data_IF_936565907275
#
_entry.id   IF_936565907275
#
_cell.length_a   1.000
_cell.length_b   1.000
_cell.length_c   1.000
_cell.angle_alpha   90.00
_cell.angle_beta   90.00
_cell.angle_gamma   90.00
#
_symmetry.space_group_name_H-M   'P 1'
#
loop_
_entity.id
_entity.type
_entity.pdbx_description
1 polymer ?
#
# COMPACT_ATOMS: atom_id res chain seq x y z
N UNK A 1 -8.45 2.51 16.38
CA UNK A 1 -8.65 2.96 17.41
C UNK A 1 -7.74 4.24 17.48
N UNK A 2 -8.73 5.14 17.09
CA UNK A 2 -8.28 6.60 17.10
C UNK A 2 -7.97 7.36 18.18
N UNK A 3 -6.48 7.83 18.85
CA UNK A 3 -6.06 8.48 19.95
C UNK A 3 -7.09 9.95 20.20
N UNK A 4 -7.88 10.34 19.08
CA UNK A 4 -8.05 11.58 19.58
C UNK A 4 -9.35 11.79 18.60
N UNK A 5 -10.56 12.68 18.44
CA UNK A 5 -11.35 13.37 18.03
C UNK A 5 -11.13 13.32 16.42
N UNK A 6 -10.14 13.54 15.83
CA UNK A 6 -9.45 14.23 14.67
C UNK A 6 -9.69 12.89 14.07
N UNK A 7 -9.31 11.35 13.95
CA UNK A 7 -9.25 10.06 13.82
C UNK A 7 -8.08 9.88 12.93
N UNK A 8 -7.02 10.95 13.16
CA UNK A 8 -5.66 11.05 12.12
C UNK A 8 -4.80 9.98 12.49
N UNK A 9 -4.64 9.80 14.18
CA UNK A 9 -3.59 9.03 14.41
C UNK A 9 -4.09 7.62 15.27
N UNK A 10 -3.56 6.88 15.48
CA UNK A 10 -4.27 5.85 16.66
C UNK A 10 -3.19 4.25 16.80
N UNK A 11 -4.02 3.44 17.19
CA UNK A 11 -3.75 1.98 17.65
C UNK A 11 -4.51 1.29 16.39
N UNK A 12 -3.17 0.43 15.64
CA UNK A 12 -3.84 -0.76 14.81
C UNK A 12 -3.82 -2.07 15.40
N UNK A 13 -4.67 -2.62 15.59
CA UNK A 13 -4.89 -3.87 16.32
C UNK A 13 -4.69 -4.96 14.85
N UNK A 14 -3.86 -6.02 14.99
CA UNK A 14 -3.68 -7.32 13.92
C UNK A 14 -3.26 -8.17 14.51
N UNK A 15 -4.07 -9.94 14.36
CA UNK A 15 -3.97 -11.30 14.45
C UNK A 15 -2.75 -11.68 14.06
N UNK A 16 -2.54 -11.19 13.21
CA UNK A 16 -1.13 -11.23 12.74
C UNK A 16 -0.02 -10.53 12.21
N UNK A 17 0.98 -10.36 12.61
CA UNK A 17 1.89 -8.92 11.89
C UNK A 17 2.59 -9.57 10.62
N UNK A 18 2.91 -8.59 9.54
CA UNK A 18 3.27 -9.29 8.13
C UNK A 18 4.84 -9.24 8.77
N UNK A 19 5.42 -9.31 9.65
CA UNK A 19 7.25 -10.09 9.56
C UNK A 19 7.29 -11.70 10.55
N UNK A 20 6.82 -10.69 11.72
CA UNK A 20 5.95 -12.51 12.96
C UNK A 20 4.48 -12.32 12.50
N UNK A 21 4.74 -13.44 12.42
CA UNK A 21 3.09 -13.81 12.48
C UNK A 21 2.38 -14.00 14.18
N UNK A 22 2.63 -13.09 15.28
CA UNK A 22 2.05 -13.33 16.10
C UNK A 22 1.05 -11.82 16.31
N UNK A 23 0.44 -11.56 17.05
CA UNK A 23 -0.50 -10.15 17.46
C UNK A 23 0.32 -9.42 17.71
N UNK A 24 -0.01 -8.45 17.09
CA UNK A 24 0.23 -6.83 17.08
C UNK A 24 -0.99 -5.79 16.96
N UNK A 25 0.55 -4.47 18.36
CA UNK A 25 -0.37 -3.54 18.22
C UNK A 25 0.35 -2.31 17.70
N UNK A 26 0.00 -1.89 16.66
CA UNK A 26 0.89 -0.98 15.54
C UNK A 26 0.49 0.31 16.02
N UNK A 27 1.13 1.60 15.79
CA UNK A 27 0.87 3.11 15.66
C UNK A 27 0.57 3.23 14.38
N UNK A 28 -0.62 4.20 14.03
CA UNK A 28 -1.25 4.76 12.75
C UNK A 28 -1.10 6.34 12.75
N UNK A 29 -0.69 6.88 11.82
CA UNK A 29 -0.94 7.93 11.36
C UNK A 29 -1.29 8.42 10.28
N UNK A 30 -1.61 9.86 9.50
CA UNK A 30 -1.98 10.63 8.57
C UNK A 30 -1.44 11.76 8.44
N UNK A 31 -0.61 12.14 7.84
CA UNK A 31 0.32 13.16 7.70
C UNK A 31 -0.60 14.08 6.94
N UNK A 32 -0.21 15.74 6.67
CA UNK A 32 -1.02 16.74 6.47
C UNK A 32 -0.94 16.28 4.89
N UNK A 33 -0.13 15.69 4.22
CA UNK A 33 0.22 15.09 2.73
C UNK A 33 -0.70 13.95 2.59
N UNK A 34 -1.82 13.51 3.10
CA UNK A 34 -2.44 12.39 3.25
C UNK A 34 -2.16 10.88 3.16
N UNK A 35 -0.28 10.96 3.81
CA UNK A 35 -0.33 9.64 3.42
C UNK A 35 -0.18 8.94 5.03
N UNK A 36 -1.04 8.06 4.74
CA UNK A 36 -0.90 7.15 6.13
C UNK A 36 0.42 5.74 6.61
N UNK A 37 1.01 6.43 7.61
CA UNK A 37 2.19 5.78 8.24
C UNK A 37 1.59 4.87 9.16
N UNK A 38 2.22 3.67 9.17
CA UNK A 38 2.03 2.79 10.32
C UNK A 38 3.42 2.00 10.65
N UNK A 39 3.72 2.66 11.63
CA UNK A 39 4.70 1.58 12.41
C UNK A 39 4.09 0.38 13.28
N UNK A 40 5.21 -0.34 13.56
CA UNK A 40 4.83 -1.91 13.84
C UNK A 40 6.32 -2.11 15.04
N UNK A 41 6.41 -2.47 15.88
CA UNK A 41 7.09 -2.63 16.95
C UNK A 41 6.52 -4.45 17.24
N UNK A 42 7.87 -5.13 16.89
CA UNK A 42 7.81 -6.86 17.20
C UNK A 42 9.16 -6.78 18.19
N UNK A 43 9.13 -8.11 18.95
CA UNK A 43 9.77 -8.63 19.65
C UNK A 43 11.52 -7.97 19.68
N UNK A 44 11.95 -8.12 17.83
CA UNK A 44 13.15 -7.98 17.59
C UNK A 44 13.21 -7.45 16.19
N UNK A 45 12.15 -6.94 15.76
CA UNK A 45 11.87 -6.32 14.64
C UNK A 45 11.34 -5.07 14.89
N UNK A 46 11.35 -4.47 13.73
CA UNK A 46 10.74 -2.79 12.98
C UNK A 46 10.33 -3.00 11.87
N UNK A 47 8.57 -2.95 11.78
CA UNK A 47 8.17 -2.31 10.70
C UNK A 47 7.55 -1.23 10.48
N UNK A 48 7.75 -0.36 9.57
CA UNK A 48 7.26 0.63 8.64
C UNK A 48 6.64 0.64 7.50
N UNK A 49 5.06 0.98 7.77
CA UNK A 49 4.41 0.85 6.18
C UNK A 49 3.93 2.58 6.20
N UNK A 50 4.03 3.03 4.62
CA UNK A 50 3.91 4.07 4.10
C UNK A 50 2.93 3.81 3.14
N UNK A 51 1.63 4.19 2.88
CA UNK A 51 0.21 4.13 1.65
C UNK A 51 -0.41 5.17 1.20
N UNK A 52 -0.14 5.54 0.28
CA UNK A 52 -1.08 6.58 -0.35
C UNK A 52 -1.96 6.35 -1.61
N UNK A 53 -2.75 7.16 -1.73
CA UNK A 53 -3.15 7.29 -3.22
C UNK A 53 -3.01 8.04 -4.44
N UNK A 54 -2.31 7.63 -5.33
CA UNK A 54 -1.60 8.95 -6.67
C UNK A 54 -3.12 9.01 -7.38
N UNK A 55 -4.01 8.09 -7.28
CA UNK A 55 -5.27 8.39 -8.22
C UNK A 55 -6.29 7.45 -7.11
N UNK A 56 -7.71 8.06 -7.36
CA UNK A 56 -8.84 7.64 -6.62
C UNK A 56 -8.95 5.67 -6.70
N UNK A 57 -8.08 5.26 -7.88
CA UNK A 57 -8.06 3.71 -8.57
C UNK A 57 -6.22 3.41 -7.88
N UNK A 58 -5.67 3.95 -7.48
CA UNK A 58 -4.11 3.90 -7.76
C UNK A 58 -3.68 4.37 -6.33
N UNK A 59 -2.95 2.84 -5.39
CA UNK A 59 -2.45 3.42 -4.49
C UNK A 59 -0.96 2.67 -4.34
N UNK A 60 -0.18 3.41 -3.98
CA UNK A 60 1.60 2.73 -3.66
C UNK A 60 1.46 2.56 -2.51
N UNK A 61 2.34 1.65 -2.36
CA UNK A 61 2.82 1.18 -0.52
C UNK A 61 4.11 0.66 -0.47
N UNK A 62 5.07 1.24 0.40
CA UNK A 62 6.45 1.20 0.64
C UNK A 62 6.57 0.87 2.16
N UNK A 63 6.98 -0.55 1.95
CA UNK A 63 7.56 -0.70 3.70
C UNK A 63 8.89 -1.50 3.81
N UNK A 64 9.42 -0.91 4.66
CA UNK A 64 10.78 -1.49 6.29
C UNK A 64 10.57 -2.06 6.80
N UNK A 65 11.04 -3.31 6.77
CA UNK A 65 11.32 -4.27 7.96
C UNK A 65 13.30 -3.88 8.63
N UNK A 66 13.56 -3.73 9.71
CA UNK A 66 14.41 -3.39 10.09
C UNK A 66 14.85 -5.00 11.39
N UNK A 67 15.47 -5.45 11.38
CA UNK A 67 15.83 -6.90 11.95
C UNK A 67 17.18 -6.05 12.96
N UNK A 68 17.36 -6.88 14.27
CA UNK A 68 18.13 -6.32 14.85
C UNK A 68 19.44 -7.30 14.51
N UNK A 69 20.02 -7.93 13.53
CA UNK A 69 21.04 -8.54 12.76
C UNK A 69 21.06 -7.91 11.65
N UNK A 70 20.66 -6.43 11.71
CA UNK A 70 21.47 -5.63 10.48
C UNK A 70 20.66 -5.93 8.96
N UNK A 71 19.85 -6.80 8.80
CA UNK A 71 19.36 -7.36 7.65
C UNK A 71 17.80 -6.01 7.62
N UNK A 72 18.23 -5.25 6.38
CA UNK A 72 16.82 -4.73 5.93
C UNK A 72 16.12 -4.97 4.96
N UNK A 73 14.64 -5.31 5.10
CA UNK A 73 14.17 -5.85 4.06
C UNK A 73 13.15 -4.36 3.56
N UNK A 74 13.21 -4.32 2.18
CA UNK A 74 12.15 -3.19 1.68
C UNK A 74 11.15 -3.91 0.53
N UNK A 75 10.05 -3.01 0.44
CA UNK A 75 9.15 -3.39 -0.03
C UNK A 75 8.22 -2.66 -0.96
N UNK A 76 8.02 -2.38 -2.34
CA UNK A 76 7.32 -1.58 -2.65
C UNK A 76 6.03 -2.31 -3.44
N UNK A 77 4.77 -2.01 -3.33
CA UNK A 77 3.69 -2.22 -4.41
C UNK A 77 2.94 -0.90 -4.88
N UNK A 78 2.89 -1.34 -5.90
CA UNK A 78 1.97 -0.79 -7.17
C UNK A 78 0.28 -1.34 -6.68
N UNK A 79 -0.69 -0.80 -6.69
CA UNK A 79 -2.21 -1.41 -6.31
C UNK A 79 -3.25 -0.60 -6.93
N UNK A 80 -3.50 -1.45 -7.80
CA UNK A 80 -4.69 -0.69 -8.52
C UNK A 80 -6.09 -1.25 -8.34
N UNK A 81 -7.22 -0.78 -8.28
CA UNK A 81 -8.47 -0.93 -8.14
C UNK A 81 -8.84 -2.01 -9.09
N UNK A 82 -9.67 -3.13 -8.76
CA UNK A 82 -9.81 -3.75 -9.84
C UNK A 82 -11.42 -3.38 -10.29
N UNK A 83 -11.61 -3.61 -11.84
CA UNK A 83 -12.30 -3.25 -12.53
C UNK A 83 -13.71 -4.01 -12.96
N UNK A 84 -14.89 -4.20 -13.26
CA UNK A 84 -15.52 -5.45 -13.79
C UNK A 84 -14.83 -5.87 -14.98
N UNK A 85 -15.29 -7.23 -15.73
CA UNK A 85 -15.04 -8.34 -16.05
C UNK A 85 -15.46 -7.23 -17.96
N UNK A 86 -16.28 -6.59 -17.71
CA UNK A 86 -16.63 -5.92 -18.60
C UNK A 86 -16.29 -4.82 -18.97
N UNK A 87 -16.09 -3.88 -18.18
CA UNK A 87 -14.85 -2.50 -18.36
C UNK A 87 -13.51 -2.98 -18.48
N UNK A 88 -13.30 -4.18 -18.02
CA UNK A 88 -11.55 -4.70 -18.59
C UNK A 88 -11.45 -5.29 -20.19
N UNK A 89 -12.46 -5.71 -20.34
CA UNK A 89 -12.93 -6.03 -22.04
C UNK A 89 -13.17 -4.73 -22.87
N UNK A 90 -13.72 -3.90 -22.30
CA UNK A 90 -13.67 -2.57 -22.92
C UNK A 90 -12.58 -1.95 -23.53
N UNK A 91 -11.54 -1.87 -22.04
CA UNK A 91 -10.21 -1.65 -21.95
C UNK A 91 -9.60 -2.10 -22.71
N UNK A 92 -8.99 -3.33 -22.69
CA UNK A 92 -7.92 -4.29 -23.63
C UNK A 92 -9.15 -4.13 -25.07
N UNK A 93 -10.29 -4.13 -25.50
CA UNK A 93 -10.14 -3.79 -26.96
C UNK A 93 -9.91 -2.14 -27.41
N UNK A 94 -10.09 -1.59 -26.73
CA UNK A 94 -9.72 -0.14 -26.70
C UNK A 94 -8.01 0.09 -27.19
N UNK A 95 -6.88 -0.14 -26.25
CA UNK A 95 -5.78 -0.40 -26.28
C UNK A 95 -5.82 -1.23 -27.53
N UNK A 96 -5.96 -2.78 -28.16
CA UNK A 96 -5.54 -3.05 -29.23
C UNK A 96 -5.52 -2.13 -30.62
N UNK A 97 -6.78 -1.32 -30.19
CA UNK A 97 -7.26 -0.47 -31.41
C UNK A 97 -5.95 0.64 -31.31
N UNK A 98 -5.94 1.51 -30.34
CA UNK A 98 -4.63 2.55 -30.38
C UNK A 98 -3.40 1.94 -30.56
N UNK A 99 -3.59 0.48 -30.28
CA UNK A 99 -1.62 -0.03 -30.88
C UNK A 99 -1.84 0.02 -32.45
N UNK A 100 -3.05 -0.73 -32.92
CA UNK A 100 -3.23 -1.01 -34.44
C UNK A 100 -2.76 0.24 -34.93
N UNK A 101 -3.46 1.46 -34.35
CA UNK A 101 -3.52 2.84 -35.15
C UNK A 101 -2.26 3.21 -35.06
N UNK A 102 -0.82 3.06 -34.13
CA UNK A 102 -0.17 3.57 -33.94
C UNK A 102 1.36 2.81 -34.60
N UNK A 103 1.09 1.52 -34.80
CA UNK A 103 1.73 0.70 -36.50
C UNK A 103 1.40 0.74 -37.70
N UNK A 104 0.08 1.50 -37.67
CA UNK A 104 -0.15 1.86 -39.49
C UNK A 104 0.25 3.33 -39.50
N UNK A 105 1.12 3.98 -38.28
CA UNK A 105 1.77 5.02 -38.82
C UNK A 105 3.12 5.04 -39.64
N UNK A 106 3.50 3.87 -39.65
CA UNK A 106 4.88 3.54 -40.32
C UNK A 106 4.67 2.79 -41.51
#
# INVERSE_FOLDING_TARGET
MPDDATGRSGKLLRNQGYVERIPVVSRYWFGDDGILTIDTEYDNNQGQERCWFITDDFRVRASTVRMNNGVYLMTYCSERRCVSDVDLEAMMQRNKQLSKKHFALF
#
